data_IF_621911487776
#
_entry.id   IF_621911487776
#
_cell.length_a   1.000
_cell.length_b   1.000
_cell.length_c   1.000
_cell.angle_alpha   90.00
_cell.angle_beta   90.00
_cell.angle_gamma   90.00
#
_symmetry.space_group_name_H-M   'P 1'
#
loop_
_entity.id
_entity.type
_entity.pdbx_description
1 polymer ?
#
# COMPACT_ATOMS: atom_id res chain seq x y z
N UNK A 1 17.57 -6.70 0.55
CA UNK A 1 16.76 -6.60 1.61
C UNK A 1 15.34 -5.68 1.42
N UNK A 2 15.69 -4.42 0.98
CA UNK A 2 14.01 -3.81 0.63
C UNK A 2 13.43 -4.46 -0.73
N UNK A 3 13.76 -5.15 -1.93
CA UNK A 3 13.40 -5.61 -2.65
C UNK A 3 12.73 -6.89 -2.33
N UNK A 4 13.91 -7.99 -1.39
CA UNK A 4 13.36 -8.69 -0.56
C UNK A 4 11.77 -9.04 0.14
N UNK A 5 11.63 -8.06 0.92
CA UNK A 5 10.60 -7.75 1.34
C UNK A 5 9.34 -7.54 0.05
N UNK A 6 9.38 -6.47 -0.59
CA UNK A 6 8.58 -6.47 -1.73
C UNK A 6 8.43 -7.92 -2.48
N UNK A 7 8.99 -8.67 -2.91
CA UNK A 7 8.74 -9.69 -2.95
C UNK A 7 8.28 -10.93 -2.21
N UNK A 8 9.01 -11.20 -1.19
CA UNK A 8 7.80 -11.92 0.13
C UNK A 8 6.61 -11.44 0.24
N UNK A 9 6.41 -10.24 0.16
CA UNK A 9 4.88 -9.56 0.51
C UNK A 9 4.33 -10.33 -1.22
N UNK A 10 4.71 -9.79 -2.23
CA UNK A 10 3.80 -10.39 -3.40
C UNK A 10 3.30 -11.99 -3.12
N UNK A 11 4.43 -12.83 -2.70
CA UNK A 11 4.50 -14.20 -2.39
C UNK A 11 3.04 -14.40 -1.71
N UNK A 12 3.39 -13.50 -0.43
CA UNK A 12 2.34 -13.75 1.07
C UNK A 12 0.78 -13.57 0.16
N UNK A 13 1.00 -12.20 -0.94
CA UNK A 13 -0.62 -12.08 -1.49
C UNK A 13 -0.77 -13.21 -2.23
N UNK A 14 -0.14 -14.01 -2.81
CA UNK A 14 -0.10 -14.95 -4.25
C UNK A 14 -0.87 -16.52 -3.49
N UNK A 15 -0.14 -16.45 -2.06
CA UNK A 15 -0.24 -17.96 -1.20
C UNK A 15 -1.76 -17.30 -0.54
N UNK A 16 -2.68 -16.26 -0.81
CA UNK A 16 -3.76 -16.10 -0.47
C UNK A 16 -3.99 -15.35 0.99
N UNK A 17 -2.96 -14.89 1.72
CA UNK A 17 -2.46 -13.48 2.55
C UNK A 17 -3.00 -12.84 2.68
N UNK A 18 -4.48 -12.48 3.60
CA UNK A 18 -4.97 -11.31 3.91
C UNK A 18 -4.09 -9.66 3.91
N UNK A 19 -3.80 -8.65 3.41
CA UNK A 19 -2.79 -7.94 3.81
C UNK A 19 -3.87 -6.83 3.61
N UNK A 20 -3.69 -5.72 4.39
CA UNK A 20 -4.60 -4.60 4.31
C UNK A 20 -3.20 -3.17 4.65
N UNK A 21 -3.55 -2.14 3.68
CA UNK A 21 -3.04 -0.64 3.74
C UNK A 21 -4.44 0.41 3.52
N UNK A 22 -3.79 1.55 4.26
CA UNK A 22 -4.20 2.30 4.84
C UNK A 22 -3.23 3.91 4.71
N UNK A 23 -3.61 5.02 4.41
CA UNK A 23 -2.73 6.21 4.70
C UNK A 23 -2.45 6.34 5.72
N UNK A 24 -1.25 6.42 6.46
CA UNK A 24 -0.90 7.04 7.46
C UNK A 24 -0.96 8.62 8.26
N UNK A 25 -0.92 8.98 8.50
CA UNK A 25 -0.26 10.21 9.41
C UNK A 25 0.22 11.62 8.15
N UNK A 26 1.57 11.26 8.53
CA UNK A 26 2.39 11.91 6.98
C UNK A 26 2.24 11.68 5.88
N UNK A 27 2.63 12.91 5.17
CA UNK A 27 2.64 12.62 3.59
C UNK A 27 3.45 11.43 3.10
N UNK A 28 2.24 10.47 2.30
CA UNK A 28 3.21 9.31 1.49
C UNK A 28 3.40 8.39 2.61
N UNK A 29 2.88 8.40 4.19
CA UNK A 29 2.97 7.59 4.88
C UNK A 29 1.63 6.24 4.37
N UNK A 30 1.98 5.23 4.41
CA UNK A 30 1.52 4.19 4.26
C UNK A 30 1.61 3.15 5.38
N UNK A 31 0.74 2.43 5.83
CA UNK A 31 0.61 1.52 7.22
C UNK A 31 0.11 0.27 6.52
N UNK A 32 1.05 -0.86 6.55
CA UNK A 32 0.53 -2.29 6.17
C UNK A 32 0.34 -3.05 7.62
N UNK A 33 -0.87 -3.82 8.08
CA UNK A 33 -1.47 -4.66 8.56
C UNK A 33 -2.13 -5.65 8.00
N UNK A 34 -1.79 -6.69 8.57
CA UNK A 34 -2.79 -8.25 8.26
C UNK A 34 -3.80 -8.14 9.37
N UNK A 35 -3.57 -7.56 10.25
CA UNK A 35 -4.64 -6.87 11.44
C UNK A 35 -5.74 -6.05 10.84
N UNK A 36 -6.68 -6.25 10.21
CA UNK A 36 -7.75 -4.80 9.54
C UNK A 36 -8.40 -4.22 10.96
N UNK A 37 -8.75 -4.92 11.88
CA UNK A 37 -9.26 -3.73 13.12
C UNK A 37 -8.19 -3.40 13.80
N UNK A 38 -6.81 -3.36 13.60
CA UNK A 38 -5.36 -2.28 14.03
C UNK A 38 -5.60 -1.10 13.27
N UNK A 39 -5.66 -1.47 11.54
CA UNK A 39 -6.05 -0.16 10.50
C UNK A 39 -6.89 0.45 10.72
N UNK A 40 -8.27 -0.11 10.65
CA UNK A 40 -9.38 0.63 11.27
C UNK A 40 -9.17 2.11 12.27
N UNK A 41 -8.43 1.58 13.50
CA UNK A 41 -8.37 2.67 14.50
C UNK A 41 -7.41 3.89 13.47
N UNK A 42 -6.28 3.01 12.91
CA UNK A 42 -5.32 3.89 12.80
C UNK A 42 -5.75 4.94 11.28
N UNK A 43 -7.20 3.88 10.19
CA UNK A 43 -7.34 5.23 9.28
C UNK A 43 -8.26 5.79 9.66
N UNK A 44 -9.16 5.69 10.64
CA UNK A 44 -10.00 6.78 11.60
C UNK A 44 -9.10 8.04 11.76
N UNK A 45 -8.33 7.64 12.61
CA UNK A 45 -7.35 8.30 13.23
C UNK A 45 -6.31 9.39 11.94
N UNK A 46 -6.49 8.67 11.13
CA UNK A 46 -5.62 9.61 9.63
C UNK A 46 -6.83 10.48 9.16
N UNK A 47 -8.03 9.80 9.46
CA UNK A 47 -9.28 10.66 8.36
C UNK A 47 -9.55 11.87 9.62
N UNK A 48 -9.47 12.12 10.74
CA UNK A 48 -9.79 13.01 11.70
C UNK A 48 -8.54 13.67 11.61
N UNK A 49 -7.14 13.01 11.69
CA UNK A 49 -5.83 14.03 11.79
C UNK A 49 -6.32 15.34 10.38
N UNK A 50 -6.06 14.42 9.47
CA UNK A 50 -6.11 15.03 8.33
C UNK A 50 -7.19 15.77 7.76
N UNK A 51 -8.25 15.64 7.98
CA UNK A 51 -9.61 16.01 7.70
C UNK A 51 -10.00 15.80 6.52
N UNK A 52 -9.42 14.47 5.44
CA UNK A 52 -10.17 13.89 4.32
C UNK A 52 -10.64 12.13 4.88
N UNK A 53 -11.23 12.26 3.61
CA UNK A 53 -11.81 10.88 3.20
C UNK A 53 -11.09 9.37 3.45
N UNK A 54 -10.43 9.08 4.45
CA UNK A 54 -9.23 7.74 3.98
C UNK A 54 -9.67 6.21 3.69
N UNK A 55 -9.72 5.48 2.86
CA UNK A 55 -9.32 4.17 2.84
C UNK A 55 -8.67 3.38 3.07
N UNK A 56 -9.29 2.29 3.77
CA UNK A 56 -8.02 0.92 3.78
C UNK A 56 -8.49 -0.05 2.40
N UNK A 57 -7.37 -0.03 1.88
CA UNK A 57 -7.55 -1.20 0.26
C UNK A 57 -7.20 -2.41 0.84
N UNK A 58 -7.20 -3.82 0.67
CA UNK A 58 -7.20 -4.90 0.47
C UNK A 58 -6.15 -5.48 -0.43
N UNK A 59 -4.73 -5.62 -0.41
CA UNK A 59 -3.88 -5.86 -1.24
C UNK A 59 -4.13 -7.42 -2.07
N UNK A 60 -4.18 -7.12 -3.43
CA UNK A 60 -4.65 -8.30 -4.15
C UNK A 60 -3.28 -8.45 -5.07
N UNK A 61 -3.44 -9.90 -5.91
CA UNK A 61 -2.40 -10.11 -7.10
C UNK A 61 -3.17 -8.92 -8.30
N UNK A 62 -1.95 -8.10 -9.17
CA UNK A 62 -2.36 -7.17 -9.65
C UNK A 62 -3.28 -7.81 -11.18
N UNK A 63 -3.23 -9.45 -11.01
CA UNK A 63 -3.66 -9.89 -12.72
C UNK A 63 -5.44 -9.93 -12.00
N UNK A 64 -5.74 -9.97 -10.66
CA UNK A 64 -7.15 -10.32 -9.99
C UNK A 64 -7.93 -9.30 -9.81
N UNK A 65 -7.17 -8.07 -10.26
CA UNK A 65 -7.84 -6.78 -10.30
C UNK A 65 -8.80 -6.69 -11.55
N UNK A 66 -10.00 -5.86 -10.89
CA UNK A 66 -11.06 -5.83 -11.98
C UNK A 66 -11.51 -4.06 -12.53
N UNK A 67 -12.14 -3.64 -13.30
CA UNK A 67 -12.31 -2.49 -14.01
C UNK A 67 -12.39 -1.63 -12.40
N UNK A 68 -11.86 -0.56 -12.60
CA UNK A 68 -12.45 0.45 -10.91
C UNK A 68 -11.72 0.50 -9.84
N UNK A 69 -11.21 -1.09 -10.04
CA UNK A 69 -9.37 -1.13 -9.11
C UNK A 69 -8.23 -0.23 -8.82
N UNK A 70 -7.97 -0.01 -8.12
CA UNK A 70 -6.34 0.99 -7.60
C UNK A 70 -5.57 0.03 -7.78
N UNK A 71 -4.11 0.52 -7.80
CA UNK A 71 -3.03 -0.33 -7.93
C UNK A 71 -2.15 0.24 -6.52
N UNK A 72 -1.46 -0.01 -5.44
CA UNK A 72 -0.72 0.44 -4.74
C UNK A 72 0.90 0.01 -5.37
N UNK A 73 1.91 0.94 -5.35
CA UNK A 73 2.96 1.26 -6.06
C UNK A 73 3.69 1.82 -5.27
N UNK A 74 5.06 1.11 -4.95
CA UNK A 74 6.44 1.73 -4.71
C UNK A 74 7.13 2.83 -5.34
N UNK A 75 6.64 4.13 -5.17
CA UNK A 75 7.32 5.24 -6.40
C UNK A 75 9.11 5.44 -5.92
N UNK A 76 9.10 5.21 -4.47
CA UNK A 76 10.93 5.47 -4.01
C UNK A 76 11.22 4.43 -2.94
N UNK A 77 12.04 3.74 -3.37
CA UNK A 77 12.64 3.06 -2.02
C UNK A 77 13.75 4.22 -1.20
N UNK A 78 13.46 4.37 0.03
CA UNK A 78 13.68 4.81 0.81
C UNK A 78 15.14 4.23 1.47
N UNK A 79 15.98 5.01 2.30
CA UNK A 79 17.06 4.14 3.16
C UNK A 79 16.35 3.51 4.51
N UNK A 80 16.62 2.61 4.74
CA UNK A 80 15.85 1.62 5.95
C UNK A 80 16.06 2.63 7.03
N UNK A 81 15.67 2.56 8.25
CA UNK A 81 15.57 3.11 9.28
C UNK A 81 16.52 2.52 9.89
N UNK A 82 17.32 2.96 10.87
CA UNK A 82 18.60 2.92 12.25
C UNK A 82 18.28 1.89 12.54
N UNK A 83 16.71 0.91 12.79
CA UNK A 83 16.54 -0.04 13.25
C UNK A 83 16.35 -1.30 12.23
N UNK A 84 16.75 -0.90 11.02
CA UNK A 84 16.92 -2.00 9.98
C UNK A 84 15.39 -1.80 8.92
N UNK A 85 14.52 -1.73 9.28
CA UNK A 85 13.26 -1.33 8.84
C UNK A 85 13.17 -0.98 7.41
N UNK A 86 12.99 -1.60 6.36
CA UNK A 86 12.98 -1.32 5.28
C UNK A 86 11.79 0.27 4.94
N UNK A 87 11.66 1.49 4.29
CA UNK A 87 10.96 2.10 4.01
C UNK A 87 10.95 2.40 2.23
N UNK A 88 9.38 2.45 2.41
CA UNK A 88 8.88 2.94 0.91
C UNK A 88 8.42 4.20 1.16
N UNK A 89 8.37 4.76 -0.27
CA UNK A 89 7.56 5.63 -0.31
C UNK A 89 6.31 5.22 -1.65
N UNK A 90 5.33 4.72 -0.94
CA UNK A 90 3.89 4.22 -1.51
C UNK A 90 2.90 5.28 -2.40
N UNK A 91 2.60 4.86 -3.87
CA UNK A 91 1.31 6.12 -4.11
C UNK A 91 0.11 4.79 -4.54
N UNK A 92 -0.94 5.33 -4.65
CA UNK A 92 -1.92 4.49 -5.21
C UNK A 92 -2.06 5.31 -6.85
N UNK A 93 -2.95 4.54 -7.54
CA UNK A 93 -2.97 5.05 -8.82
C UNK A 93 -4.21 4.51 -9.58
N UNK A 94 -5.21 4.72 -10.49
CA UNK A 94 -6.45 4.27 -10.51
C UNK A 94 -6.13 3.30 -11.85
N UNK A 95 -4.88 3.05 -12.77
CA UNK A 95 -4.60 2.84 -13.75
C UNK A 95 -3.51 1.75 -13.75
N UNK A 96 -3.31 0.59 -14.57
CA UNK A 96 -2.12 -0.21 -14.83
C UNK A 96 -1.06 0.47 -15.09
N UNK A 97 -1.56 1.35 -16.45
CA UNK A 97 -0.35 1.82 -17.43
C UNK A 97 0.07 3.22 -16.51
N UNK A 98 -0.70 3.73 -15.44
CA UNK A 98 0.01 4.29 -14.15
C UNK A 98 0.80 3.96 -13.54
N UNK A 99 0.59 2.40 -13.31
CA UNK A 99 1.51 1.98 -11.98
C UNK A 99 2.72 1.68 -12.46
N UNK A 100 2.89 0.88 -14.24
CA UNK A 100 3.85 0.23 -14.84
C UNK A 100 4.66 1.69 -15.15
N UNK A 101 4.34 2.58 -14.89
CA UNK A 101 4.88 3.93 -15.05
C UNK A 101 5.89 4.54 -14.29
N UNK A 102 4.67 4.58 -12.79
CA UNK A 102 5.09 5.13 -11.40
C UNK A 102 6.04 4.56 -10.67
N UNK A 103 6.17 3.55 -11.03
CA UNK A 103 6.69 1.72 -9.96
C UNK A 103 8.47 2.29 -10.37
N UNK A 104 9.03 2.32 -8.94
CA UNK A 104 10.65 2.40 -9.03
C UNK A 104 11.37 1.35 -9.65
N UNK A 105 11.84 1.56 -10.58
CA UNK A 105 12.96 0.28 -11.01
C UNK A 105 14.44 0.57 -11.60
N UNK A 106 14.55 1.63 -10.70
CA UNK A 106 16.09 1.94 -10.13
C UNK A 106 16.90 0.83 -9.25
N UNK A 107 16.52 -0.17 -9.03
CA UNK A 107 16.99 -1.27 -8.22
C UNK A 107 16.59 -2.79 -8.73
N UNK A 108 15.84 -2.57 -10.16
CA UNK A 108 15.16 -3.72 -10.79
C UNK A 108 13.95 -3.73 -10.69
N UNK A 109 12.93 -4.63 -11.11
CA UNK A 109 11.71 -5.20 -11.47
C UNK A 109 11.20 -4.73 -9.96
N UNK A 110 10.41 -3.80 -9.57
CA UNK A 110 9.58 -3.94 -8.24
C UNK A 110 8.40 -4.10 -8.67
N UNK A 111 7.72 -5.06 -7.68
CA UNK A 111 6.72 -5.16 -7.91
C UNK A 111 5.50 -4.32 -7.12
N UNK A 112 4.23 -4.46 -8.08
CA UNK A 112 3.15 -3.46 -7.19
C UNK A 112 1.70 -4.69 -7.28
N UNK A 113 0.73 -3.76 -6.54
CA UNK A 113 -0.42 -4.72 -5.90
C UNK A 113 -1.38 -4.03 -6.82
N UNK A 114 -2.64 -4.79 -6.58
CA UNK A 114 -3.89 -4.29 -6.85
C UNK A 114 -4.15 -3.96 -5.22
N UNK A 115 -5.16 -2.71 -5.49
CA UNK A 115 -5.50 -2.40 -3.94
C UNK A 115 -7.19 -2.55 -4.21
N UNK A 116 -7.42 -2.80 -3.72
CA UNK A 116 -9.55 -3.11 -3.85
C UNK A 116 -9.75 -2.50 -2.13
N UNK A 117 -11.09 -1.25 -2.52
CA UNK A 117 -10.97 -0.95 -1.45
C UNK A 117 -12.02 -1.32 -0.44
N UNK A 118 -11.30 -1.85 0.76
CA UNK A 118 -12.17 -2.55 1.68
C UNK A 118 -13.26 -1.74 2.44
N UNK A 119 -12.66 -0.82 3.27
CA UNK A 119 -13.46 0.19 3.97
C UNK A 119 -13.47 1.50 3.61
N UNK A 120 -14.21 2.38 3.97
CA UNK A 120 -13.97 4.12 4.17
C UNK A 120 -14.42 4.76 5.32
N UNK A 121 -13.57 5.70 5.48
CA UNK A 121 -13.40 6.40 7.12
C UNK A 121 -13.68 8.06 6.74
N UNK A 122 -14.67 8.01 7.28
CA UNK A 122 -14.86 10.35 6.37
C UNK A 122 -13.87 10.63 8.29
N UNK A 123 -13.68 11.98 8.47
CA UNK A 123 -13.26 12.29 9.75
C UNK A 123 -14.60 12.97 10.49
N UNK A 124 -14.36 12.56 11.31
CA UNK A 124 -15.16 13.28 12.36
C UNK A 124 -15.21 14.55 12.89
#
# INVERSE_FOLDING_TARGET
MSIDYLEDLARAIDNGKEIFVCPGLQTNEWILSEDKEELRKKAQRTANGRKFQVNIYRLVNKMDTVAEDSYLVVRRILEASPTGVPRFQWSIVDTREAADMMRDVSQGPTPYFGAVVEETFDPE
#
